data_IF_092879756753
#
_entry.id   IF_092879756753
#
_cell.length_a   1.000
_cell.length_b   1.000
_cell.length_c   1.000
_cell.angle_alpha   90.00
_cell.angle_beta   90.00
_cell.angle_gamma   90.00
#
_symmetry.space_group_name_H-M   'P 1'
#
loop_
_entity.id
_entity.type
_entity.pdbx_description
1 polymer ?
#
# COMPACT_ATOMS: atom_id res chain seq x y z
N UNK A 1 10.23 -26.90 21.56
CA UNK A 1 9.97 -26.67 19.95
C UNK A 1 9.59 -25.35 19.62
N UNK A 2 9.85 -23.90 20.37
CA UNK A 2 9.61 -22.62 19.92
C UNK A 2 11.70 -22.93 18.86
N UNK A 3 12.80 -22.88 19.97
CA UNK A 3 13.80 -22.74 19.04
C UNK A 3 14.07 -23.00 17.87
N UNK A 4 13.30 -24.72 17.43
CA UNK A 4 13.95 -25.24 15.64
C UNK A 4 13.18 -24.39 14.57
N UNK A 5 12.26 -23.41 15.00
CA UNK A 5 11.38 -22.38 14.38
C UNK A 5 12.60 -21.35 14.19
N UNK A 6 12.94 -20.51 14.77
CA UNK A 6 14.17 -19.90 14.82
C UNK A 6 15.28 -19.76 14.10
N UNK A 7 15.66 -21.11 14.62
CA UNK A 7 17.59 -21.79 13.71
C UNK A 7 16.80 -22.13 12.43
N UNK A 8 15.72 -22.39 11.96
CA UNK A 8 15.39 -22.57 10.25
C UNK A 8 15.54 -20.92 9.48
N UNK A 9 14.30 -20.78 10.05
CA UNK A 9 14.46 -18.71 9.64
C UNK A 9 15.74 -18.24 10.02
N UNK A 10 16.71 -18.51 10.71
CA UNK A 10 18.00 -17.75 10.68
C UNK A 10 19.12 -18.68 9.69
N UNK A 11 19.12 -19.87 8.81
CA UNK A 11 19.56 -20.28 7.86
C UNK A 11 18.98 -20.32 6.50
N UNK A 12 17.81 -20.14 6.68
CA UNK A 12 17.29 -19.55 5.49
C UNK A 12 17.51 -17.94 5.30
N UNK A 13 17.74 -17.16 5.96
CA UNK A 13 18.09 -15.58 5.91
C UNK A 13 19.45 -15.34 5.24
N UNK A 14 20.78 -16.31 5.99
CA UNK A 14 21.59 -16.48 5.25
C UNK A 14 21.81 -17.49 4.38
N UNK A 15 21.35 -18.23 3.86
CA UNK A 15 21.21 -18.72 2.60
C UNK A 15 20.75 -17.93 1.56
N UNK A 16 19.56 -17.03 1.70
CA UNK A 16 19.09 -16.51 0.97
C UNK A 16 20.35 -14.50 0.62
N UNK A 17 21.17 -14.38 1.57
CA UNK A 17 21.90 -13.32 1.94
C UNK A 17 22.75 -13.62 1.51
N UNK A 18 23.17 -14.60 1.40
CA UNK A 18 24.94 -15.18 0.68
C UNK A 18 24.53 -15.88 -0.45
N UNK A 19 23.06 -16.06 -1.04
CA UNK A 19 22.83 -16.28 -2.61
C UNK A 19 22.76 -15.26 -3.43
N UNK A 20 22.61 -14.06 -2.34
CA UNK A 20 22.27 -12.38 -3.25
C UNK A 20 23.76 -12.19 -3.76
N UNK A 21 24.90 -11.92 -2.59
CA UNK A 21 26.02 -11.83 -2.50
C UNK A 21 26.54 -12.66 -3.40
N UNK A 22 26.76 -13.76 -3.89
CA UNK A 22 27.13 -14.80 -4.63
C UNK A 22 27.26 -14.76 -6.03
N UNK A 23 25.54 -14.10 -6.34
CA UNK A 23 24.69 -13.91 -7.73
C UNK A 23 25.89 -12.83 -8.63
N UNK A 24 26.35 -13.55 -9.59
CA UNK A 24 26.81 -12.86 -10.57
C UNK A 24 26.35 -11.60 -11.29
N UNK A 25 26.59 -10.19 -11.42
CA UNK A 25 25.93 -9.26 -11.36
C UNK A 25 25.24 -9.50 -12.41
N UNK A 26 24.07 -9.76 -12.50
CA UNK A 26 22.66 -9.66 -13.86
C UNK A 26 21.48 -8.99 -13.04
N UNK A 27 20.46 -8.77 -13.81
CA UNK A 27 19.22 -7.92 -13.47
C UNK A 27 18.35 -8.80 -12.39
N UNK A 28 17.59 -8.34 -11.25
CA UNK A 28 16.78 -8.60 -10.35
C UNK A 28 15.81 -7.76 -10.91
N UNK A 29 15.05 -8.74 -11.61
CA UNK A 29 13.57 -7.81 -12.64
C UNK A 29 12.58 -7.61 -11.50
N UNK A 30 12.87 -8.48 -10.69
CA UNK A 30 11.17 -9.03 -9.95
C UNK A 30 11.50 -9.80 -8.29
N UNK A 31 11.32 -9.04 -7.39
CA UNK A 31 11.21 -9.74 -5.78
C UNK A 31 9.76 -10.05 -5.20
N UNK A 32 9.46 -10.68 -4.40
CA UNK A 32 8.36 -11.06 -3.98
C UNK A 32 9.18 -11.31 -2.26
N UNK A 33 8.60 -11.08 -1.57
CA UNK A 33 8.82 -10.91 0.01
C UNK A 33 7.84 -10.82 0.81
N UNK A 34 7.44 -12.00 1.74
CA UNK A 34 6.33 -12.32 2.58
C UNK A 34 7.00 -12.67 3.98
N UNK A 35 6.70 -11.60 4.89
CA UNK A 35 7.32 -11.39 6.00
C UNK A 35 5.97 -12.35 7.31
N UNK A 36 6.29 -13.26 7.77
CA UNK A 36 5.27 -13.59 9.35
C UNK A 36 6.39 -13.63 10.40
N UNK A 37 5.61 -12.91 11.76
CA UNK A 37 6.47 -13.18 12.54
C UNK A 37 7.73 -12.35 12.50
N UNK A 38 8.23 -11.51 13.65
CA UNK A 38 9.73 -11.17 13.65
C UNK A 38 10.90 -11.33 12.65
N UNK A 39 10.95 -11.37 11.39
CA UNK A 39 11.47 -11.69 10.28
C UNK A 39 12.65 -10.09 10.73
N UNK A 40 13.90 -10.21 10.98
CA UNK A 40 14.53 -9.16 10.74
C UNK A 40 14.23 -8.51 9.83
N UNK A 41 13.97 -7.18 10.02
CA UNK A 41 12.80 -6.01 8.98
C UNK A 41 14.55 -5.33 8.62
N UNK A 42 15.33 -5.48 9.47
CA UNK A 42 16.83 -5.09 8.70
C UNK A 42 17.24 -6.15 7.63
N UNK A 43 16.98 -6.84 7.27
CA UNK A 43 17.52 -8.07 6.30
C UNK A 43 16.48 -7.96 4.61
N UNK A 44 15.34 -8.22 5.13
CA UNK A 44 14.43 -7.61 3.83
C UNK A 44 14.45 -6.12 3.23
N UNK A 45 15.12 -5.20 4.42
CA UNK A 45 15.26 -3.98 4.06
C UNK A 45 16.57 -4.29 2.59
N UNK A 46 17.55 -4.70 3.41
CA UNK A 46 18.75 -5.05 2.85
C UNK A 46 18.22 -5.90 1.53
N UNK A 47 17.58 -7.04 1.43
CA UNK A 47 17.74 -7.43 0.21
C UNK A 47 16.55 -6.61 -1.01
N UNK A 48 15.94 -5.72 -0.14
CA UNK A 48 15.17 -4.70 -1.28
C UNK A 48 16.49 -3.72 -1.88
N UNK A 49 17.00 -3.40 -1.16
CA UNK A 49 18.35 -2.67 -1.19
C UNK A 49 19.18 -2.65 -2.29
N UNK A 50 19.85 -4.24 -2.40
CA UNK A 50 20.24 -4.80 -3.19
C UNK A 50 18.99 -5.28 -4.37
N UNK A 51 18.15 -5.00 -4.36
CA UNK A 51 17.63 -5.32 -5.84
C UNK A 51 17.36 -4.03 -6.77
N UNK A 52 16.76 -3.05 -5.93
CA UNK A 52 17.05 -1.77 -6.18
C UNK A 52 18.25 -1.26 -6.81
N UNK A 53 19.35 -1.94 -6.38
CA UNK A 53 21.03 -1.87 -7.17
C UNK A 53 20.92 -2.25 -8.52
N UNK A 54 20.03 -3.38 -8.32
CA UNK A 54 20.06 -4.41 -9.81
C UNK A 54 18.62 -4.70 -10.20
N UNK A 55 18.28 -3.17 -10.94
CA UNK A 55 17.57 -2.84 -11.80
C UNK A 55 15.91 -3.55 -11.96
N UNK A 56 15.52 -3.60 -10.26
CA UNK A 56 14.54 -3.92 -9.79
C UNK A 56 13.16 -3.16 -10.67
N UNK A 57 11.92 -3.93 -11.30
CA UNK A 57 11.41 -3.15 -12.06
C UNK A 57 9.45 -3.71 -10.98
N UNK A 58 9.77 -5.23 -10.60
CA UNK A 58 8.43 -5.14 -9.97
C UNK A 58 8.56 -5.47 -8.72
N UNK A 59 7.98 -4.88 -7.33
CA UNK A 59 8.20 -5.29 -5.89
C UNK A 59 7.06 -5.59 -5.11
N UNK A 60 7.05 -7.05 -4.90
CA UNK A 60 5.94 -7.60 -3.99
C UNK A 60 6.22 -8.01 -2.45
N UNK A 61 6.05 -6.68 -1.78
CA UNK A 61 6.49 -7.00 -0.28
C UNK A 61 4.77 -6.94 0.87
N UNK A 62 4.63 -8.16 1.40
CA UNK A 62 4.23 -8.50 2.60
C UNK A 62 4.40 -8.59 3.90
N UNK A 63 4.28 -8.08 4.97
CA UNK A 63 4.83 -7.71 6.20
C UNK A 63 4.08 -8.07 7.23
N UNK A 64 4.21 -8.85 8.15
CA UNK A 64 3.06 -8.55 9.38
C UNK A 64 4.47 -8.89 10.49
N UNK A 65 4.60 -8.40 11.79
CA UNK A 65 3.61 -6.58 11.91
C UNK A 65 4.52 -5.79 10.55
N UNK A 66 3.80 -4.69 10.34
CA UNK A 66 3.97 -3.55 9.95
C UNK A 66 5.16 -2.86 9.46
N UNK A 67 5.94 -2.96 8.29
CA UNK A 67 7.08 -2.67 8.00
C UNK A 67 7.45 -1.14 7.18
N UNK A 68 8.42 -0.64 7.81
CA UNK A 68 8.65 0.78 6.39
C UNK A 68 10.09 -0.08 5.26
N UNK A 69 9.04 0.61 4.36
CA UNK A 69 9.91 0.34 2.78
C UNK A 69 11.03 1.30 3.05
N UNK A 70 12.87 0.95 2.15
CA UNK A 70 13.75 2.14 2.18
C UNK A 70 12.79 2.95 0.65
N UNK A 71 13.24 4.64 1.62
CA UNK A 71 12.90 5.58 0.45
C UNK A 71 13.29 4.93 -1.06
N UNK A 72 14.36 4.20 -1.34
CA UNK A 72 14.68 4.24 -2.73
C UNK A 72 13.56 3.06 -3.34
N UNK A 73 13.04 2.69 -2.56
CA UNK A 73 11.63 2.11 -3.50
C UNK A 73 10.91 3.08 -4.26
N UNK A 74 10.84 4.53 -3.46
CA UNK A 74 10.05 5.26 -4.28
C UNK A 74 10.19 6.45 -5.01
N UNK A 75 12.04 6.21 -5.13
CA UNK A 75 12.89 7.16 -6.08
C UNK A 75 13.76 6.10 -7.31
N UNK A 76 13.37 5.29 -7.13
CA UNK A 76 14.28 4.16 -7.93
C UNK A 76 13.54 4.57 -9.36
N UNK A 77 14.45 4.84 -10.04
CA UNK A 77 14.05 5.06 -11.72
C UNK A 77 13.67 3.57 -12.85
N UNK A 78 14.30 2.49 -12.31
CA UNK A 78 13.99 1.11 -12.59
C UNK A 78 12.59 0.49 -12.51
N UNK A 79 12.73 0.85 -11.59
CA UNK A 79 11.49 0.37 -10.43
C UNK A 79 10.09 0.99 -11.54
N UNK A 80 9.43 0.63 -12.41
CA UNK A 80 8.67 1.12 -13.13
C UNK A 80 7.53 0.33 -13.65
N UNK A 81 7.46 -1.11 -13.40
CA UNK A 81 6.27 -1.58 -13.68
C UNK A 81 5.22 -2.03 -12.52
N UNK A 82 5.53 -2.29 -11.14
CA UNK A 82 4.48 -2.81 -10.04
C UNK A 82 5.33 -2.18 -8.87
N UNK A 83 4.31 -2.11 -7.81
CA UNK A 83 4.58 -2.05 -6.28
C UNK A 83 3.36 -2.57 -5.72
N UNK A 84 3.26 -3.82 -5.06
CA UNK A 84 2.13 -4.57 -4.50
C UNK A 84 2.90 -4.52 -2.87
N UNK A 85 1.91 -3.91 -2.02
CA UNK A 85 2.46 -4.19 -0.74
C UNK A 85 1.09 -4.09 -0.08
N UNK A 86 1.64 -4.59 1.84
CA UNK A 86 0.68 -4.68 2.68
C UNK A 86 1.65 -4.90 3.70
N UNK A 87 0.40 -4.07 4.56
CA UNK A 87 1.29 -3.31 6.19
C UNK A 87 2.60 -2.51 5.81
N UNK A 88 2.38 -1.82 4.78
CA UNK A 88 3.46 -0.52 4.78
C UNK A 88 3.57 0.23 5.30
N UNK A 89 4.44 0.62 6.58
CA UNK A 89 4.47 2.39 6.85
C UNK A 89 4.82 3.44 6.04
N UNK A 90 4.12 4.22 5.67
CA UNK A 90 4.26 4.97 4.58
C UNK A 90 4.23 6.70 5.76
N UNK A 91 4.75 6.69 6.80
CA UNK A 91 5.26 7.50 7.52
C UNK A 91 6.34 8.04 6.85
N UNK A 92 7.09 9.64 6.92
CA UNK A 92 7.92 10.00 6.17
C UNK A 92 8.37 9.47 4.96
N UNK A 93 7.08 9.63 4.07
CA UNK A 93 7.60 9.91 2.99
C UNK A 93 7.57 11.02 2.28
N UNK A 94 8.75 11.72 2.55
CA UNK A 94 8.59 13.61 1.58
C UNK A 94 8.72 13.25 0.00
N UNK A 95 9.49 12.42 -0.48
CA UNK A 95 9.83 12.33 -1.84
C UNK A 95 9.55 11.34 -2.51
N UNK A 96 8.46 11.46 -3.41
CA UNK A 96 8.18 10.68 -4.34
C UNK A 96 8.42 10.75 -5.57
N UNK A 97 9.47 10.05 -6.85
CA UNK A 97 9.34 9.79 -8.00
C UNK A 97 10.12 8.82 -8.64
N UNK A 98 9.00 8.63 -9.24
CA UNK A 98 8.71 7.52 -9.78
C UNK A 98 7.82 8.00 -11.30
N UNK A 99 8.60 8.32 -12.36
CA UNK A 99 8.25 8.81 -13.57
C UNK A 99 8.00 8.41 -14.62
N UNK A 100 8.44 6.78 -14.53
CA UNK A 100 7.98 5.91 -15.52
C UNK A 100 7.07 4.52 -14.90
N UNK A 101 6.64 4.92 -13.59
CA UNK A 101 5.88 4.38 -12.66
C UNK A 101 4.00 3.89 -12.72
N UNK A 102 3.89 2.15 -13.37
CA UNK A 102 2.42 1.86 -13.76
C UNK A 102 1.37 1.93 -12.95
N UNK A 103 1.77 0.45 -11.87
CA UNK A 103 0.87 0.30 -11.47
C UNK A 103 1.19 0.24 -9.69
N UNK A 104 0.48 0.37 -9.07
CA UNK A 104 0.56 0.21 -7.56
C UNK A 104 -1.05 -0.14 -6.46
N UNK A 105 -0.10 -1.28 -6.00
CA UNK A 105 -1.20 -1.68 -5.20
C UNK A 105 -0.64 -1.66 -3.79
N UNK A 106 -1.42 -1.05 -2.58
CA UNK A 106 -1.47 -0.81 -1.08
C UNK A 106 -2.72 -1.50 -0.15
N UNK A 107 -2.02 -2.66 0.65
CA UNK A 107 -3.07 -3.08 1.47
C UNK A 107 -2.45 -2.67 3.03
N UNK A 108 -3.63 -2.69 3.92
CA UNK A 108 -3.41 -2.86 5.28
C UNK A 108 -2.88 -1.39 5.54
N UNK A 109 -3.41 0.01 5.03
CA UNK A 109 -1.89 0.93 5.47
C UNK A 109 -2.85 2.14 5.70
N UNK A 110 -2.06 2.87 6.25
CA UNK A 110 -2.66 4.33 6.79
C UNK A 110 -3.00 5.31 5.63
N UNK A 111 -4.24 5.74 5.21
CA UNK A 111 -4.51 6.24 3.94
C UNK A 111 -4.50 8.14 3.95
N UNK A 112 -3.74 9.26 3.53
CA UNK A 112 -4.20 10.56 3.79
C UNK A 112 -3.45 11.29 2.39
N UNK A 113 -4.34 12.44 2.62
CA UNK A 113 -3.96 12.89 1.15
C UNK A 113 -2.87 13.33 1.37
N UNK A 114 -2.04 14.16 2.33
CA UNK A 114 -1.20 14.21 1.85
C UNK A 114 0.53 13.43 0.64
N UNK A 115 -0.31 12.04 0.98
CA UNK A 115 0.30 10.32 0.62
C UNK A 115 -0.29 10.56 -0.87
N UNK A 116 -1.55 10.91 -0.84
CA UNK A 116 -2.16 10.36 -2.33
C UNK A 116 -1.65 11.19 -3.25
N UNK A 117 -1.58 12.95 -2.44
CA UNK A 117 -1.00 13.84 -3.68
C UNK A 117 0.12 13.96 -4.48
N UNK A 118 1.23 13.25 -2.86
CA UNK A 118 2.83 12.98 -3.62
C UNK A 118 2.77 12.08 -4.50
N UNK A 119 2.06 11.14 -4.39
CA UNK A 119 2.33 9.81 -4.99
C UNK A 119 1.54 10.21 -6.37
N UNK A 120 0.63 10.68 -6.79
CA UNK A 120 -0.07 11.05 -8.01
C UNK A 120 0.54 12.05 -8.27
N UNK A 121 1.55 13.29 -7.85
CA UNK A 121 2.64 14.18 -8.84
C UNK A 121 4.07 12.99 -8.92
N UNK A 122 4.46 12.29 -8.08
CA UNK A 122 5.83 11.60 -7.88
C UNK A 122 5.16 10.51 -9.27
N UNK A 123 4.18 10.17 -9.58
CA UNK A 123 3.94 8.81 -10.97
C UNK A 123 3.13 9.21 -12.11
N UNK A 124 3.27 9.99 -12.71
CA UNK A 124 2.85 11.03 -13.56
C UNK A 124 2.23 9.95 -14.22
N UNK A 125 2.75 8.83 -14.52
CA UNK A 125 2.26 7.68 -15.39
C UNK A 125 1.57 6.54 -15.26
N UNK A 126 0.68 6.81 -13.72
CA UNK A 126 0.09 5.63 -13.39
C UNK A 126 -1.13 5.55 -13.59
N UNK A 127 -1.04 4.12 -14.08
CA UNK A 127 -2.44 3.35 -14.76
C UNK A 127 -2.94 2.85 -13.55
N UNK A 128 -2.84 2.12 -12.92
CA UNK A 128 -3.91 1.31 -11.86
C UNK A 128 -3.02 1.91 -10.32
N UNK A 129 -4.18 2.26 -9.62
CA UNK A 129 -4.00 2.63 -8.27
C UNK A 129 -4.96 1.78 -7.82
N UNK A 130 -4.50 0.69 -6.66
CA UNK A 130 -5.34 0.19 -5.76
C UNK A 130 -4.88 0.69 -3.90
N UNK A 131 -5.81 0.95 -3.43
CA UNK A 131 -5.49 1.59 -1.83
C UNK A 131 -6.18 1.06 -1.03
N UNK A 132 -5.77 0.10 -0.21
CA UNK A 132 -6.85 -0.19 1.16
C UNK A 132 -6.33 -0.29 2.44
N UNK A 133 -7.16 -0.01 3.29
CA UNK A 133 -6.72 0.21 4.54
C UNK A 133 -7.55 1.57 5.15
N UNK A 134 -7.00 1.96 6.63
CA UNK A 134 -7.46 2.99 7.25
C UNK A 134 -7.47 4.29 6.58
N UNK A 135 -8.56 5.31 6.33
CA UNK A 135 -8.68 6.47 5.66
C UNK A 135 -8.64 7.58 6.91
N UNK A 136 -8.07 8.55 7.05
CA UNK A 136 -7.77 9.40 8.69
C UNK A 136 -8.15 10.94 7.53
N UNK A 137 -8.01 11.45 6.54
CA UNK A 137 -8.39 12.56 5.88
C UNK A 137 -7.97 12.18 4.34
N UNK A 138 -9.09 11.67 3.60
CA UNK A 138 -8.59 11.21 2.43
C UNK A 138 -9.90 11.86 1.36
N UNK A 139 -9.79 13.24 0.33
CA UNK A 139 -10.94 13.24 -0.32
C UNK A 139 -10.99 13.68 -1.58
N UNK A 140 -9.63 13.59 -2.23
CA UNK A 140 -9.36 14.06 -3.82
C UNK A 140 -8.32 13.29 -4.67
N UNK A 141 -8.75 12.92 -5.44
CA UNK A 141 -8.23 12.09 -6.84
C UNK A 141 -8.41 12.97 -7.75
N UNK A 142 -6.89 13.51 -7.82
CA UNK A 142 -6.73 14.19 -9.45
C UNK A 142 -5.52 13.19 -10.50
N UNK A 143 -6.11 12.75 -11.56
CA UNK A 143 -4.97 11.78 -12.45
C UNK A 143 -5.29 11.46 -13.79
N UNK A 144 -4.66 11.90 -14.22
CA UNK A 144 -4.66 12.26 -15.85
C UNK A 144 -4.31 10.80 -16.70
N UNK A 145 -3.42 9.70 -15.65
CA UNK A 145 -2.81 8.62 -16.53
C UNK A 145 -4.07 7.84 -16.08
N UNK A 146 -4.78 7.73 -14.69
CA UNK A 146 -4.77 6.70 -13.89
C UNK A 146 -6.23 6.01 -15.13
N UNK A 147 -5.70 4.82 -15.01
CA UNK A 147 -7.29 3.87 -15.69
C UNK A 147 -8.15 3.21 -14.71
N UNK A 148 -7.45 2.95 -13.95
CA UNK A 148 -8.24 1.72 -13.09
C UNK A 148 -7.87 2.52 -11.46
N UNK A 149 -8.97 2.47 -10.81
CA UNK A 149 -8.84 2.92 -9.02
C UNK A 149 -9.50 2.25 -9.05
N UNK A 150 -9.21 1.52 -7.84
CA UNK A 150 -9.48 0.77 -6.12
C UNK A 150 -9.41 1.32 -4.96
N UNK A 151 -10.61 1.95 -4.45
CA UNK A 151 -10.31 2.25 -3.18
C UNK A 151 -11.11 1.57 -1.77
N UNK A 152 -10.55 0.97 -0.81
CA UNK A 152 -11.35 0.34 0.15
C UNK A 152 -10.97 0.62 1.32
N UNK A 153 -11.51 1.40 2.10
CA UNK A 153 -11.37 2.47 3.29
C UNK A 153 -12.07 1.48 4.51
N UNK A 154 -11.96 1.39 5.35
CA UNK A 154 -12.21 1.03 7.12
C UNK A 154 -11.91 1.95 7.85
N UNK A 155 -13.54 2.41 8.49
CA UNK A 155 -13.62 3.77 9.42
C UNK A 155 -13.29 3.50 10.84
N UNK A 156 -12.69 3.60 11.68
CA UNK A 156 -12.68 3.27 13.09
C UNK A 156 -13.12 3.85 14.16
N UNK A 157 -13.36 5.37 13.54
CA UNK A 157 -14.22 6.47 14.34
C UNK A 157 -15.29 7.15 13.40
N UNK A 158 -16.22 7.46 14.31
CA UNK A 158 -17.69 8.45 13.73
C UNK A 158 -16.68 10.14 13.84
N UNK A 159 -15.94 10.21 14.37
CA UNK A 159 -15.22 11.80 14.57
C UNK A 159 -14.26 12.04 13.48
N UNK A 160 -13.57 11.58 12.27
CA UNK A 160 -13.20 12.10 11.45
C UNK A 160 -13.32 11.41 10.24
N UNK A 161 -14.88 12.16 9.61
CA UNK A 161 -15.36 12.28 8.21
C UNK A 161 -15.02 13.32 7.25
N UNK A 162 -13.71 13.32 7.14
CA UNK A 162 -13.06 14.17 5.83
C UNK A 162 -13.92 13.22 4.96
N UNK A 163 -14.93 13.65 3.83
CA UNK A 163 -15.67 12.60 2.50
C UNK A 163 -14.69 12.81 1.98
N UNK A 164 -14.57 11.85 0.97
CA UNK A 164 -14.83 12.02 -0.68
C UNK A 164 -15.72 13.74 -1.53
N UNK A 165 -14.35 14.46 -1.43
CA UNK A 165 -15.02 15.28 -2.01
C UNK A 165 -15.41 15.53 -3.68
N UNK A 166 -13.95 15.09 -4.36
CA UNK A 166 -14.03 15.18 -5.96
C UNK A 166 -12.84 14.07 -6.82
N UNK A 167 -13.58 13.59 -7.79
CA UNK A 167 -12.69 12.65 -7.98
C UNK A 167 -12.51 13.14 -9.90
N UNK A 168 -11.32 13.87 -10.42
CA UNK A 168 -11.26 14.26 -11.74
C UNK A 168 -10.19 13.13 -12.16
N UNK A 169 -10.70 12.16 -12.86
CA UNK A 169 -9.65 11.33 -13.61
C UNK A 169 -10.59 10.89 -14.64
N UNK A 170 -10.14 11.98 -16.04
CA UNK A 170 -10.65 11.92 -17.21
C UNK A 170 -10.66 10.92 -18.12
N UNK A 171 -9.74 10.17 -18.31
CA UNK A 171 -9.55 8.59 -18.71
C UNK A 171 -9.61 7.65 -17.98
N UNK A 172 -10.39 7.11 -16.77
CA UNK A 172 -10.60 6.34 -15.87
C UNK A 172 -11.68 5.63 -16.56
N UNK A 173 -11.22 3.83 -16.86
CA UNK A 173 -12.15 3.18 -17.26
C UNK A 173 -12.91 2.27 -16.84
N UNK A 174 -12.01 1.90 -15.06
CA UNK A 174 -12.44 1.22 -14.14
C UNK A 174 -12.56 1.93 -13.08
N UNK A 175 -13.48 1.64 -12.16
CA UNK A 175 -13.85 2.27 -10.86
C UNK A 175 -14.26 1.56 -9.67
N UNK A 176 -13.45 1.15 -8.42
CA UNK A 176 -14.22 0.25 -7.27
C UNK A 176 -14.10 0.73 -5.84
N UNK A 177 -15.19 1.16 -5.24
CA UNK A 177 -15.18 1.50 -4.17
C UNK A 177 -15.83 0.62 -3.01
N UNK A 178 -15.24 0.73 -2.02
CA UNK A 178 -16.10 -0.10 -1.17
C UNK A 178 -16.11 0.94 0.35
N UNK A 179 -17.59 1.87 0.06
CA UNK A 179 -18.31 2.94 1.08
C UNK A 179 -18.74 2.20 2.20
N UNK A 180 -18.21 2.53 3.09
CA UNK A 180 -18.53 2.23 4.53
C UNK A 180 -19.80 3.37 4.83
N UNK A 181 -21.02 2.64 5.00
CA UNK A 181 -22.26 3.34 5.15
C UNK A 181 -22.54 4.98 5.98
N UNK A 182 -21.21 5.36 6.49
CA UNK A 182 -20.98 6.66 6.99
C UNK A 182 -21.07 7.44 6.30
N UNK A 183 -20.66 7.15 5.01
CA UNK A 183 -20.96 8.36 3.41
C UNK A 183 -22.35 8.53 3.41
N UNK A 184 -22.56 10.24 4.34
CA UNK A 184 -23.88 10.37 4.70
C UNK A 184 -24.08 11.22 3.40
N UNK A 185 -25.13 10.62 2.30
CA UNK A 185 -25.78 11.09 1.46
C UNK A 185 -25.42 11.98 0.31
N UNK A 186 -24.37 12.42 0.49
CA UNK A 186 -24.16 13.16 -0.40
C UNK A 186 -23.77 12.88 -1.55
N UNK A 187 -23.72 13.53 -2.86
CA UNK A 187 -23.57 13.47 -4.46
C UNK A 187 -21.90 14.05 -4.57
N UNK A 188 -20.97 12.98 -4.40
CA UNK A 188 -19.76 13.42 -4.56
C UNK A 188 -19.83 13.92 -6.45
N UNK A 189 -19.14 14.66 -6.58
CA UNK A 189 -18.97 15.27 -8.03
C UNK A 189 -17.49 14.43 -8.53
N UNK A 190 -18.49 13.52 -9.26
CA UNK A 190 -17.31 12.50 -10.37
C UNK A 190 -17.24 12.57 -11.89
N UNK A 191 -15.77 13.23 -12.36
CA UNK A 191 -15.23 13.41 -13.41
C UNK A 191 -15.13 12.24 -13.94
N UNK A 192 -15.17 11.39 -14.65
CA UNK A 192 -14.96 10.23 -14.85
C UNK A 192 -15.60 10.10 -16.32
N UNK A 193 -15.42 10.70 -17.82
CA UNK A 193 -16.26 10.45 -18.33
C UNK A 193 -16.34 9.66 -19.82
N UNK A 194 -14.90 8.42 -18.68
CA UNK A 194 -14.34 7.69 -19.82
C UNK A 194 -14.57 6.59 -19.30
N UNK A 195 -15.19 6.15 -17.96
CA UNK A 195 -15.54 5.02 -17.33
C UNK A 195 -16.81 4.33 -17.81
N UNK A 196 -16.09 2.94 -17.98
CA UNK A 196 -17.00 1.76 -18.59
C UNK A 196 -17.53 0.46 -17.84
N UNK A 197 -16.57 0.57 -16.39
CA UNK A 197 -16.76 -0.24 -15.55
C UNK A 197 -16.45 -0.01 -13.95
N UNK A 198 -18.33 0.26 -13.35
CA UNK A 198 -17.30 0.72 -12.14
C UNK A 198 -18.45 -0.67 -10.89
N UNK A 199 -17.35 -0.92 -9.57
CA UNK A 199 -18.06 -1.64 -8.88
C UNK A 199 -18.33 -0.91 -7.43
N UNK A 200 -19.48 -1.06 -6.56
CA UNK A 200 -19.50 -0.22 -5.45
C UNK A 200 -19.87 -1.25 -4.50
N UNK A 201 -19.14 -1.67 -3.71
CA UNK A 201 -19.25 -2.52 -2.49
C UNK A 201 -19.77 -1.61 -1.18
N UNK A 202 -21.44 -1.97 -0.59
CA UNK A 202 -21.21 -1.13 0.75
C UNK A 202 -20.88 -2.21 2.17
N UNK A 203 -19.88 -1.93 2.60
CA UNK A 203 -19.81 -3.16 4.00
C UNK A 203 -20.12 -2.18 4.73
N UNK A 204 -20.79 -3.07 5.71
CA UNK A 204 -21.38 -3.21 6.87
C UNK A 204 -20.23 -2.87 7.78
N UNK A 205 -19.84 -1.55 8.20
CA UNK A 205 -18.72 -1.42 9.22
C UNK A 205 -19.58 -2.08 10.68
N UNK A 206 -19.53 -3.18 11.02
CA UNK A 206 -20.09 -3.50 12.11
C UNK A 206 -18.64 -3.08 13.43
N UNK A 207 -19.05 -1.89 13.75
CA UNK A 207 -18.54 -1.09 14.74
C UNK A 207 -18.07 -1.93 16.33
N UNK A 208 -18.81 -2.97 16.26
CA UNK A 208 -18.90 -4.04 17.78
C UNK A 208 -17.94 -5.08 17.85
N UNK A 209 -17.37 -5.42 16.58
CA UNK A 209 -16.38 -6.40 16.52
C UNK A 209 -14.93 -6.53 17.09
N UNK A 210 -14.48 -5.16 17.05
CA UNK A 210 -12.60 -4.92 17.08
C UNK A 210 -12.64 -4.05 18.19
N UNK A 211 -13.56 -3.38 19.54
CA UNK A 211 -13.19 -3.28 20.70
C UNK A 211 -12.50 -4.51 21.06
N UNK A 212 -10.81 -4.00 21.88
CA UNK A 212 -10.01 -5.17 22.71
C UNK A 212 -11.23 -5.29 23.97
N UNK A 213 -11.62 -6.36 24.41
CA UNK A 213 -12.41 -6.55 25.57
C UNK A 213 -10.98 -6.02 26.54
N UNK A 214 -10.71 -4.98 26.60
CA UNK A 214 -10.45 -4.00 27.97
C UNK A 214 -11.08 -3.22 28.82
N UNK A 215 -11.98 -3.54 29.17
CA UNK A 215 -12.80 -2.62 30.88
C UNK A 215 -13.69 -3.37 31.35
N UNK A 216 -13.96 -4.74 31.67
CA UNK A 216 -14.46 -5.75 32.45
C UNK A 216 -13.25 -5.44 33.96
N UNK A 217 -12.99 -4.61 34.70
CA UNK A 217 -12.86 -4.13 36.17
C UNK A 217 -12.46 -3.12 36.75
N UNK A 218 -13.19 -3.18 37.80
CA UNK A 218 -13.13 -1.87 38.89
C UNK A 218 -14.76 -1.13 38.62
N UNK A 219 -15.72 -1.36 39.19
CA UNK A 219 -16.49 -0.60 40.17
C UNK A 219 -16.76 -1.46 40.99
N UNK A 220 -16.30 -1.83 42.12
CA UNK A 220 -16.96 -2.11 43.60
C UNK A 220 -17.30 -1.13 44.57
#
# INVERSE_FOLDING_TARGET
>A
MVYSKEIRVLVFIDFVSTMLLLREASDLNKIHLTGYVASPFRIMRSWILYALKHNLQVLNVDCIPECTLPLGVFTCASLADALVGSYISLHNLDVINLPCFKQLSLKDIDINQDFVDKLLCGCPVLEFLNLEGRSRDFSTINSHSLKYLKIQTWCFSKEAEKKMEFIDTPNLLSFSDSICPYLNGQKVPLKMPSLTSASIHLDVCDSNKFLPETNKLLVN
#
